data_IF_505215087171
#
_entry.id   IF_505215087171
#
_cell.length_a   1.000
_cell.length_b   1.000
_cell.length_c   1.000
_cell.angle_alpha   90.00
_cell.angle_beta   90.00
_cell.angle_gamma   90.00
#
_symmetry.space_group_name_H-M   'P 1'
#
loop_
_entity.id
_entity.type
_entity.pdbx_description
1 polymer ?
#
# COMPACT_ATOMS: atom_id res chain seq x y z
N UNK A 1 -15.65 7.79 9.87
CA UNK A 1 -14.44 8.34 8.79
C UNK A 1 -14.76 8.78 7.42
N UNK A 2 -15.14 9.44 6.77
CA UNK A 2 -15.55 9.55 5.33
C UNK A 2 -14.42 9.25 4.66
N UNK A 3 -14.60 8.45 3.29
CA UNK A 3 -13.28 7.80 2.61
C UNK A 3 -13.24 8.23 1.17
N UNK A 4 -14.74 9.08 1.06
CA UNK A 4 -14.50 9.49 -0.14
C UNK A 4 -13.67 10.58 -0.08
N UNK A 5 -12.37 10.80 -1.50
CA UNK A 5 -11.48 11.95 -1.35
C UNK A 5 -10.24 11.59 -0.56
N UNK A 6 -9.96 10.80 -0.32
CA UNK A 6 -8.96 10.50 0.63
C UNK A 6 -7.64 9.55 -0.22
N UNK A 7 -6.95 9.55 0.30
CA UNK A 7 -5.46 9.17 -0.44
C UNK A 7 -5.62 7.87 0.26
N UNK A 8 -5.19 6.21 -0.52
CA UNK A 8 -4.76 5.06 0.35
C UNK A 8 -3.47 4.92 -0.65
N UNK A 9 -2.57 3.97 0.13
CA UNK A 9 -1.47 3.14 -0.39
C UNK A 9 -1.84 2.09 -0.16
N UNK A 10 -1.48 0.83 -0.89
CA UNK A 10 -2.06 -0.18 -0.30
C UNK A 10 -0.73 -1.11 -0.92
N UNK A 11 0.11 -1.96 -0.62
CA UNK A 11 0.89 -2.88 -0.58
C UNK A 11 0.81 -4.14 -0.96
N UNK A 12 1.34 -4.78 -1.83
CA UNK A 12 0.75 -6.11 -2.24
C UNK A 12 -0.70 -6.12 -3.36
N UNK A 13 -0.66 -4.84 -3.92
CA UNK A 13 -2.28 -4.41 -4.58
C UNK A 13 -2.47 -5.12 -5.84
N UNK A 14 -1.17 -5.67 -6.20
CA UNK A 14 -1.70 -6.24 -7.57
C UNK A 14 -2.54 -7.59 -7.85
N UNK A 15 -2.91 -7.97 -6.55
CA UNK A 15 -3.56 -9.68 -6.49
C UNK A 15 -4.18 -9.37 -5.36
N UNK A 16 -5.03 -10.91 -5.26
CA UNK A 16 -5.71 -11.27 -3.82
C UNK A 16 -6.46 -9.97 -3.17
N UNK A 17 -6.08 -9.97 -1.89
CA UNK A 17 -6.68 -9.33 -0.91
C UNK A 17 -6.10 -8.01 -1.09
N UNK A 18 -4.93 -7.53 -1.15
CA UNK A 18 -4.54 -6.17 -1.21
C UNK A 18 -5.32 -5.62 -3.14
N UNK A 19 -5.87 -6.13 -4.21
CA UNK A 19 -6.34 -5.63 -5.51
C UNK A 19 -7.65 -5.56 -4.35
N UNK A 20 -8.34 -6.53 -3.94
CA UNK A 20 -9.99 -6.07 -3.51
C UNK A 20 -9.86 -5.24 -2.14
N UNK A 21 -8.78 -4.97 -1.62
CA UNK A 21 -8.97 -2.87 -0.77
C UNK A 21 -8.62 -2.03 -1.72
N UNK A 22 -7.96 -2.53 -2.78
CA UNK A 22 -7.97 -1.48 -3.62
C UNK A 22 -9.34 -1.30 -4.84
N UNK A 23 -10.19 -2.26 -5.20
CA UNK A 23 -11.19 -1.91 -5.51
C UNK A 23 -12.20 -1.39 -3.95
N UNK A 24 -12.24 -2.03 -3.23
CA UNK A 24 -13.12 -1.16 -2.27
C UNK A 24 -12.94 -0.29 -1.58
N UNK A 25 -11.66 0.45 -1.45
CA UNK A 25 -11.35 2.05 -1.53
C UNK A 25 -11.81 3.07 -2.81
N UNK A 26 -11.69 2.71 -3.81
CA UNK A 26 -11.74 3.05 -5.18
C UNK A 26 -13.77 3.39 -5.13
N UNK A 27 -14.38 2.31 -5.46
CA UNK A 27 -15.49 2.33 -4.84
C UNK A 27 -16.17 3.06 -3.67
N UNK A 28 -15.49 3.58 -2.92
CA UNK A 28 -15.76 4.08 -1.49
C UNK A 28 -15.44 5.89 -2.02
N UNK A 29 -15.04 6.47 -3.63
CA UNK A 29 -14.35 7.22 -3.66
C UNK A 29 -13.16 7.73 -3.74
N UNK A 30 -12.49 6.77 -2.72
CA UNK A 30 -10.69 7.37 -2.59
C UNK A 30 -9.60 7.02 -4.44
N UNK A 31 -8.76 7.98 -3.67
CA UNK A 31 -7.51 7.82 -4.57
C UNK A 31 -6.16 6.52 -4.42
N UNK A 32 -6.16 5.86 -4.96
CA UNK A 32 -5.26 4.32 -4.54
C UNK A 32 -4.11 4.43 -5.08
N UNK A 33 -2.97 4.60 -4.37
CA UNK A 33 -1.32 4.05 -4.71
C UNK A 33 -1.54 2.25 -4.86
N UNK A 34 -1.26 1.78 -5.71
CA UNK A 34 -1.32 0.24 -6.02
C UNK A 34 0.46 -0.28 -5.53
N UNK A 35 0.62 -0.38 -4.89
CA UNK A 35 2.18 -0.93 -4.70
C UNK A 35 2.35 -2.31 -4.96
N UNK A 36 3.12 -2.52 -5.71
CA UNK A 36 3.53 -4.08 -6.14
C UNK A 36 4.59 -4.21 -6.84
N UNK A 37 5.32 -5.78 -6.32
CA UNK A 37 7.01 -5.57 -6.91
C UNK A 37 6.58 -6.19 -8.00
N UNK A 38 5.79 -6.94 -8.27
CA UNK A 38 5.67 -7.61 -10.00
C UNK A 38 4.87 -6.52 -10.84
N UNK A 39 5.80 -6.06 -11.64
CA UNK A 39 5.71 -4.56 -12.23
C UNK A 39 3.91 -5.14 -13.56
N UNK A 40 4.35 -6.52 -13.95
CA UNK A 40 3.24 -7.31 -15.29
C UNK A 40 2.12 -7.06 -14.74
N UNK A 41 2.09 -7.74 -13.26
CA UNK A 41 0.41 -8.07 -12.91
C UNK A 41 0.30 -6.43 -12.23
N UNK A 42 1.02 -5.59 -11.62
CA UNK A 42 0.84 -4.58 -11.49
C UNK A 42 0.12 -3.34 -12.36
N UNK A 43 0.53 -3.65 -13.20
CA UNK A 43 0.22 -2.63 -14.74
C UNK A 43 -1.36 -3.39 -15.39
N UNK A 44 -1.00 -4.25 -15.08
CA UNK A 44 -2.64 -5.12 -15.71
C UNK A 44 -3.73 -5.05 -14.76
N UNK A 45 -3.35 -5.00 -13.27
CA UNK A 45 -4.50 -4.48 -12.49
C UNK A 45 -4.62 -2.95 -12.61
N UNK A 46 -3.60 -1.86 -12.88
CA UNK A 46 -3.96 -0.71 -13.30
C UNK A 46 -5.10 -0.53 -14.24
N UNK A 47 -4.39 -1.07 -15.31
CA UNK A 47 -5.40 -1.27 -16.84
C UNK A 47 -6.84 -1.64 -15.96
N UNK A 48 -7.06 -2.64 -15.86
CA UNK A 48 -8.13 -3.36 -15.30
C UNK A 48 -9.00 -2.27 -14.90
N UNK A 49 -8.56 -1.47 -13.63
CA UNK A 49 -9.16 -0.79 -12.82
C UNK A 49 -9.34 0.99 -14.00
N UNK A 50 -8.64 0.94 -14.70
CA UNK A 50 -8.88 2.55 -15.01
C UNK A 50 -10.06 1.85 -16.14
N UNK A 51 -10.29 0.97 -16.44
CA UNK A 51 -11.89 0.68 -17.12
C UNK A 51 -13.28 0.56 -16.68
N UNK A 52 -12.87 1.12 -15.15
CA UNK A 52 -14.26 1.42 -14.14
C UNK A 52 -13.67 2.97 -13.31
N UNK A 53 -13.02 2.70 -13.39
CA UNK A 53 -12.95 4.26 -12.41
C UNK A 53 -11.73 5.15 -13.01
N UNK A 54 -11.76 6.45 -12.93
CA UNK A 54 -11.01 7.72 -13.81
C UNK A 54 -9.60 7.30 -13.14
N UNK A 55 -8.73 6.92 -14.87
CA UNK A 55 -7.51 6.86 -14.87
C UNK A 55 -6.64 8.15 -13.53
N UNK A 56 -6.98 8.77 -13.09
CA UNK A 56 -6.57 9.66 -12.11
C UNK A 56 -6.63 9.61 -10.44
N UNK A 57 -7.60 8.44 -10.48
CA UNK A 57 -8.41 7.76 -8.92
C UNK A 57 -6.81 6.87 -8.76
N UNK A 58 -5.92 6.33 -9.65
CA UNK A 58 -5.21 5.26 -9.46
C UNK A 58 -3.80 5.39 -10.08
N UNK A 59 -2.79 4.95 -9.07
CA UNK A 59 -1.37 5.24 -9.58
C UNK A 59 -0.69 3.57 -9.08
N UNK A 60 0.07 3.08 -10.75
CA UNK A 60 1.01 2.19 -9.84
C UNK A 60 2.30 2.84 -9.57
N UNK A 61 3.24 1.77 -8.29
CA UNK A 61 4.07 2.15 -8.45
C UNK A 61 4.83 0.48 -8.05
N UNK A 62 5.86 0.27 -8.73
CA UNK A 62 6.30 -0.88 -8.73
C UNK A 62 7.72 -0.77 -7.66
N UNK A 63 7.37 -1.65 -6.46
CA UNK A 63 8.10 -1.64 -5.22
C UNK A 63 8.34 -3.22 -4.56
N UNK A 64 9.90 -3.13 -4.53
CA UNK A 64 9.99 -4.35 -2.80
C UNK A 64 9.60 -3.68 -2.22
N UNK A 65 9.24 -4.26 -0.70
CA UNK A 65 8.50 -3.69 0.29
C UNK A 65 9.55 -4.11 1.31
N UNK A 66 10.34 -4.64 1.26
CA UNK A 66 11.63 -4.99 1.89
C UNK A 66 13.17 -4.41 1.48
N UNK A 67 13.20 -3.90 -0.09
CA UNK A 67 13.93 -2.87 -0.13
C UNK A 67 13.60 -1.33 0.40
N UNK A 68 14.36 -0.82 1.53
CA UNK A 68 14.06 0.19 2.27
C UNK A 68 13.71 2.06 1.47
N UNK A 69 15.33 1.68 0.42
CA UNK A 69 15.30 3.07 -0.70
C UNK A 69 13.83 2.84 -1.17
N UNK A 70 13.79 2.08 -2.17
CA UNK A 70 12.24 1.52 -3.11
C UNK A 70 11.36 2.46 -1.72
N UNK A 71 11.13 1.87 -1.15
CA UNK A 71 9.31 1.87 -0.05
C UNK A 71 9.58 3.56 0.31
N UNK A 72 10.78 4.04 0.58
CA UNK A 72 10.81 5.54 0.82
C UNK A 72 10.75 6.44 0.01
N UNK A 73 11.03 5.54 -1.46
CA UNK A 73 10.83 6.50 -3.10
C UNK A 73 9.45 5.98 -3.08
N UNK A 74 8.49 5.42 -2.83
CA UNK A 74 7.31 4.84 -3.21
C UNK A 74 6.49 5.84 -2.57
N UNK A 75 6.75 5.81 -0.96
CA UNK A 75 5.87 7.19 -0.67
C UNK A 75 5.42 8.34 -1.11
N UNK A 76 7.27 8.93 -1.22
CA UNK A 76 7.34 10.27 -1.60
C UNK A 76 6.53 10.28 -3.26
N UNK A 77 6.77 9.54 -3.93
CA UNK A 77 5.69 9.23 -5.04
C UNK A 77 4.41 9.42 -5.37
N UNK A 78 4.33 8.45 -4.16
CA UNK A 78 2.66 8.60 -3.65
C UNK A 78 2.08 10.45 -3.32
N UNK A 79 2.89 10.79 -2.81
CA UNK A 79 2.66 11.84 -2.27
C UNK A 79 2.69 13.00 -2.86
N UNK A 80 3.86 13.17 -3.99
CA UNK A 80 3.97 14.06 -5.31
C UNK A 80 2.98 13.81 -6.22
N UNK A 81 2.19 13.04 -6.28
CA UNK A 81 1.28 12.55 -7.49
C UNK A 81 0.07 12.46 -6.77
N UNK A 82 -0.44 12.84 -5.58
CA UNK A 82 -1.50 13.20 -4.72
C UNK A 82 -1.68 13.99 -3.91
N UNK A 83 -0.86 14.44 -3.40
CA UNK A 83 -0.36 16.05 -2.39
C UNK A 83 -1.11 15.04 -1.29
N UNK A 84 -1.35 13.78 -0.73
CA UNK A 84 -1.92 13.45 0.81
C UNK A 84 -1.12 12.13 0.44
N UNK A 85 -1.60 11.77 1.72
CA UNK A 85 -1.61 9.81 2.32
C UNK A 85 -2.52 9.78 3.62
N UNK A 86 -3.34 9.41 3.66
CA UNK A 86 -4.56 9.68 4.37
C UNK A 86 -4.15 7.96 4.98
N UNK A 87 -4.52 6.76 4.31
CA UNK A 87 -4.87 5.65 4.52
C UNK A 87 -3.55 4.77 4.04
N UNK A 88 -3.05 3.53 5.07
CA UNK A 88 -2.07 2.73 4.30
C UNK A 88 -2.29 1.63 5.02
N UNK A 89 -2.20 0.76 4.04
CA UNK A 89 -2.60 -0.56 3.98
C UNK A 89 -0.91 -1.43 3.68
N UNK A 90 -0.58 -1.94 4.89
CA UNK A 90 1.02 -2.77 5.08
C UNK A 90 -0.02 -4.11 4.22
N UNK A 91 0.02 -4.47 3.14
CA UNK A 91 -0.57 -5.95 2.78
C UNK A 91 0.03 -7.16 2.16
N UNK A 92 1.37 -6.25 1.64
CA UNK A 92 2.40 -7.26 1.10
C UNK A 92 2.67 -8.32 2.22
N UNK A 93 2.48 -9.53 1.62
CA UNK A 93 3.55 -10.77 2.68
C UNK A 93 3.48 -11.84 1.42
N UNK A 94 3.98 -12.80 2.11
CA UNK A 94 4.80 -14.42 1.34
C UNK A 94 4.37 -15.55 2.67
N UNK A 95 4.39 -16.20 2.49
CA UNK A 95 4.32 -18.11 2.87
C UNK A 95 5.31 -18.81 1.90
N UNK A 96 7.11 -18.33 3.06
CA UNK A 96 7.85 -19.16 2.04
C UNK A 96 8.91 -19.58 3.22
N UNK A 97 8.53 -20.83 3.63
CA UNK A 97 9.45 -21.63 4.90
C UNK A 97 10.97 -21.71 4.18
N UNK A 98 11.22 -22.03 3.12
CA UNK A 98 12.05 -22.30 2.82
C UNK A 98 13.34 -20.98 2.67
N UNK A 99 12.81 -20.25 2.60
CA UNK A 99 13.38 -18.51 2.79
C UNK A 99 12.47 -17.65 3.99
N UNK A 100 12.73 -18.33 4.91
CA UNK A 100 12.34 -17.86 6.14
C UNK A 100 12.76 -16.41 6.56
N UNK A 101 14.21 -16.23 6.32
CA UNK A 101 14.55 -14.97 6.49
C UNK A 101 13.84 -13.60 5.54
N UNK A 102 13.62 -14.39 4.33
CA UNK A 102 12.91 -13.05 3.53
C UNK A 102 11.31 -13.32 3.75
N UNK A 103 10.84 -14.21 4.23
CA UNK A 103 9.57 -14.12 4.72
C UNK A 103 9.82 -13.22 5.80
N UNK A 104 10.67 -12.91 6.85
CA UNK A 104 10.69 -12.51 8.21
C UNK A 104 10.76 -10.64 7.37
N UNK A 105 11.39 -10.44 6.65
CA UNK A 105 11.87 -8.61 5.88
C UNK A 105 10.80 -8.58 5.17
N UNK A 106 9.66 -9.53 4.53
CA UNK A 106 8.49 -9.08 4.03
C UNK A 106 7.33 -9.02 5.05
N UNK A 107 7.30 -9.83 5.74
CA UNK A 107 5.96 -9.86 6.41
C UNK A 107 5.90 -8.91 8.04
N UNK A 108 7.16 -8.88 8.44
CA UNK A 108 7.31 -8.04 9.50
C UNK A 108 8.04 -6.87 9.32
N UNK A 109 9.91 -7.06 8.40
CA UNK A 109 10.55 -5.75 8.79
C UNK A 109 10.15 -4.60 8.36
N UNK A 110 8.99 -5.12 6.63
CA UNK A 110 8.63 -3.86 5.60
C UNK A 110 7.31 -3.35 6.44
N UNK A 111 6.42 -4.38 7.33
CA UNK A 111 5.07 -3.33 7.97
C UNK A 111 6.15 -2.51 8.59
N UNK A 112 6.92 -2.90 9.74
CA UNK A 112 7.54 -1.43 10.49
C UNK A 112 7.75 -0.44 10.04
N UNK A 113 8.81 -0.93 8.70
CA UNK A 113 9.79 0.12 8.01
C UNK A 113 8.26 1.17 7.02
N UNK A 114 7.33 0.77 7.06
CA UNK A 114 6.19 1.51 6.19
C UNK A 114 5.14 2.10 7.01
N UNK A 115 4.93 1.46 8.69
CA UNK A 115 4.15 1.91 9.35
C UNK A 115 4.96 3.18 9.91
N UNK A 116 6.40 2.95 10.26
CA UNK A 116 7.19 4.42 10.44
C UNK A 116 7.44 5.50 9.14
N UNK A 117 7.10 4.79 7.56
CA UNK A 117 6.87 5.92 6.58
C UNK A 117 5.77 6.27 6.81
N UNK A 118 4.56 5.75 7.37
CA UNK A 118 2.81 6.52 7.19
C UNK A 118 3.23 7.24 7.88
N UNK A 119 3.52 7.33 9.25
CA UNK A 119 3.82 8.03 10.49
C UNK A 119 4.64 9.08 10.11
N UNK A 120 5.58 9.07 9.44
CA UNK A 120 6.45 10.32 8.74
C UNK A 120 5.59 11.38 7.71
N UNK A 121 4.49 10.92 7.08
CA UNK A 121 3.80 11.71 6.30
C UNK A 121 2.51 11.89 6.84
N UNK A 122 1.99 11.04 7.48
CA UNK A 122 0.52 10.84 8.23
C UNK A 122 0.50 11.86 9.97
N UNK A 123 1.42 12.23 10.45
CA UNK A 123 1.68 12.58 11.97
C UNK A 123 1.54 13.83 11.78
N UNK A 124 -0.10 14.47 12.98
CA UNK A 124 0.19 15.90 12.98
C UNK A 124 1.62 16.54 13.61
N UNK A 125 2.58 15.97 14.25
CA UNK A 125 3.54 16.53 14.69
C UNK A 125 4.68 16.52 13.60
N UNK A 126 4.13 15.70 12.24
CA UNK A 126 4.97 16.42 10.81
C UNK A 126 4.35 16.97 10.35
N UNK A 127 3.54 17.99 10.41
CA UNK A 127 2.71 18.63 9.06
C UNK A 127 1.84 17.88 8.54
N UNK A 128 1.62 16.51 8.84
CA UNK A 128 0.55 15.76 8.62
C UNK A 128 -0.90 16.58 9.16
N UNK A 129 -2.17 15.48 8.42
CA UNK A 129 -3.58 16.21 9.12
C UNK A 129 -3.88 14.66 9.51
N UNK A 130 -2.94 13.40 9.85
CA UNK A 130 -3.49 12.02 10.83
C UNK A 130 -4.20 11.56 9.43
N UNK A 131 -4.03 10.13 10.14
CA UNK A 131 -4.17 9.16 9.08
C UNK A 131 -4.93 7.61 9.59
N UNK A 132 -5.06 6.43 9.28
CA UNK A 132 -4.88 4.98 9.63
C UNK A 132 -3.83 4.08 8.59
N UNK A 133 -3.70 3.52 9.83
CA UNK A 133 -2.27 2.53 9.17
C UNK A 133 -3.14 0.95 9.29
N UNK A 134 -3.55 0.49 8.62
CA UNK A 134 -3.94 -1.02 8.40
C UNK A 134 -2.99 -2.13 8.47
N UNK A 135 -2.13 -3.11 9.27
CA UNK A 135 -1.45 -3.82 8.83
C UNK A 135 -1.92 -5.11 8.78
N UNK A 136 -1.34 -6.32 7.97
CA UNK A 136 -1.94 -7.08 7.89
C UNK A 136 -1.40 -8.23 8.53
N UNK A 137 -2.13 -9.04 9.20
CA UNK A 137 -1.68 -10.23 10.09
C UNK A 137 -2.46 -11.60 9.28
N UNK A 138 -3.04 -12.66 10.54
CA UNK A 138 -3.16 -14.20 10.13
C UNK A 138 -3.93 -14.01 11.37
N UNK A 139 -4.92 -15.15 11.47
CA UNK A 139 -5.18 -16.12 12.38
C UNK A 139 -4.06 -17.19 12.94
N UNK A 140 -3.03 -17.32 12.11
CA UNK A 140 -1.47 -17.83 12.14
C UNK A 140 -0.70 -17.18 13.73
N UNK A 141 -1.10 -16.29 13.90
CA UNK A 141 -0.55 -15.05 14.43
C UNK A 141 -1.08 -15.33 16.14
N UNK A 142 -2.18 -15.99 16.13
CA UNK A 142 -2.99 -16.35 17.42
C UNK A 142 -2.69 -17.87 18.46
N UNK A 143 -1.69 -18.67 17.64
CA UNK A 143 -1.68 -19.52 18.09
C UNK A 143 -1.35 -20.01 19.40
#
# INVERSE_FOLDING_TARGET
MHVNGKVALVTGAAQGIGRAFAEALLYKGAKVALVDWNLEAGVKCKAALDEQFEPQKTLFVQCDVADQEQLRDTFRKVVDCFGRLDILVNNAGVNNEKNWERTVQINLVSVISGTYLGLDYMSKQNGGEGGVIINMSSLAAHQ
#
